data_IF_840861377549
#
_entry.id   IF_840861377549
#
_cell.length_a   1.000
_cell.length_b   1.000
_cell.length_c   1.000
_cell.angle_alpha   90.00
_cell.angle_beta   90.00
_cell.angle_gamma   90.00
#
_symmetry.space_group_name_H-M   'P 1'
#
loop_
_entity.id
_entity.type
_entity.pdbx_description
1 polymer ?
#
# COMPACT_ATOMS: atom_id res chain seq x y z
N UNK A 1 2.19 -15.28 -5.46
CA UNK A 1 1.15 -14.20 -4.79
C UNK A 1 0.59 -13.21 -5.58
N UNK A 2 -0.65 -13.44 -5.86
CA UNK A 2 -1.43 -12.51 -6.74
C UNK A 2 -1.56 -10.81 -5.88
N UNK A 3 -1.44 -9.52 -6.68
CA UNK A 3 -1.60 -8.33 -6.18
C UNK A 3 -3.07 -8.26 -5.57
N UNK A 4 -3.94 -9.21 -5.84
CA UNK A 4 -4.83 -9.02 -5.22
C UNK A 4 -5.33 -9.49 -3.88
N UNK A 5 -4.47 -11.32 -3.55
CA UNK A 5 -4.34 -11.66 -2.51
C UNK A 5 -3.62 -10.85 -1.33
N UNK A 6 -2.32 -10.21 -1.94
CA UNK A 6 -1.18 -9.24 -1.08
C UNK A 6 -2.26 -8.08 -0.27
N UNK A 7 -3.60 -7.75 -1.31
CA UNK A 7 -4.64 -6.35 -0.80
C UNK A 7 -5.49 -6.61 -0.03
N UNK A 8 -5.95 -8.05 -0.02
CA UNK A 8 -6.74 -8.75 0.88
C UNK A 8 -6.19 -8.74 1.97
N UNK A 9 -4.85 -9.35 2.09
CA UNK A 9 -4.31 -9.37 3.23
C UNK A 9 -3.89 -8.70 4.43
N UNK A 10 -3.90 -7.14 3.38
CA UNK A 10 -3.34 -5.91 4.13
C UNK A 10 -4.70 -4.85 4.59
N UNK A 11 -5.69 -5.63 3.57
CA UNK A 11 -7.01 -4.61 4.13
C UNK A 11 -7.94 -5.60 4.02
N UNK A 12 -8.68 -6.39 4.67
CA UNK A 12 -9.54 -7.71 4.98
C UNK A 12 -11.01 -6.79 5.20
N UNK A 13 -11.70 -7.10 4.02
CA UNK A 13 -12.94 -6.50 3.72
C UNK A 13 -12.91 -5.67 3.39
N UNK A 14 -12.09 -4.57 2.66
CA UNK A 14 -11.91 -3.69 1.52
C UNK A 14 -11.46 -3.77 0.05
N UNK A 15 -11.15 -5.00 0.33
CA UNK A 15 -10.38 -5.63 -1.12
C UNK A 15 -10.80 -5.34 -2.25
N UNK A 16 -12.29 -5.72 -2.91
CA UNK A 16 -13.34 -5.46 -2.99
C UNK A 16 -13.54 -3.88 -3.62
N UNK A 17 -13.55 -3.21 -2.40
CA UNK A 17 -13.87 -1.78 -3.22
C UNK A 17 -12.42 -1.10 -3.44
N UNK A 18 -11.58 -1.77 -2.97
CA UNK A 18 -9.61 -1.12 -3.17
C UNK A 18 -9.75 -1.70 -4.99
N UNK A 19 -10.20 -2.97 -5.58
CA UNK A 19 -10.22 -3.01 -6.38
C UNK A 19 -10.82 -2.38 -7.47
N UNK A 20 -12.26 -2.04 -7.24
CA UNK A 20 -13.15 -0.77 -7.69
C UNK A 20 -12.62 0.45 -8.09
N UNK A 21 -11.96 1.16 -6.60
CA UNK A 21 -11.48 2.09 -6.95
C UNK A 21 -9.61 2.18 -7.62
N UNK A 22 -9.58 1.41 -8.32
CA UNK A 22 -8.21 1.42 -8.59
C UNK A 22 -8.29 0.95 -10.33
N UNK A 23 -9.90 0.39 -10.42
CA UNK A 23 -10.08 -0.05 -12.14
C UNK A 23 -10.51 2.02 -12.43
N UNK A 24 -11.25 2.44 -11.03
CA UNK A 24 -11.61 3.84 -11.56
C UNK A 24 -10.91 4.93 -11.69
N UNK A 25 -9.96 5.06 -10.55
CA UNK A 25 -8.75 5.70 -10.62
C UNK A 25 -7.74 5.70 -10.40
N UNK A 26 -6.45 6.20 -11.91
CA UNK A 26 -5.23 6.08 -12.19
C UNK A 26 -4.39 6.34 -10.54
N UNK A 27 -4.87 7.67 -10.01
CA UNK A 27 -3.84 8.44 -8.66
C UNK A 27 -3.68 6.93 -7.66
N UNK A 28 -4.92 6.47 -7.65
CA UNK A 28 -5.04 5.66 -6.33
C UNK A 28 -4.69 3.95 -7.00
N UNK A 29 -4.58 3.47 -8.56
CA UNK A 29 -4.13 2.28 -8.70
C UNK A 29 -2.15 2.74 -8.77
N UNK A 30 -2.26 3.88 -8.76
CA UNK A 30 -0.37 4.32 -9.00
C UNK A 30 0.14 4.24 -7.52
N UNK A 31 -0.73 4.95 -6.51
CA UNK A 31 -0.67 4.75 -5.05
C UNK A 31 -0.22 3.42 -4.09
N UNK A 32 -1.48 2.28 -4.82
CA UNK A 32 -1.62 1.06 -4.65
C UNK A 32 0.01 0.09 -5.22
N UNK A 33 -0.11 0.57 -6.39
CA UNK A 33 1.47 -0.26 -7.09
C UNK A 33 2.55 0.06 -6.06
N UNK A 34 3.04 1.80 -5.94
CA UNK A 34 3.70 2.17 -4.72
C UNK A 34 4.04 0.88 -3.49
N UNK A 35 2.85 1.08 -2.65
CA UNK A 35 2.43 0.57 -1.77
C UNK A 35 3.12 -0.93 -1.81
N UNK A 36 2.56 -1.64 -2.65
CA UNK A 36 3.49 -3.08 -3.17
C UNK A 36 4.70 -2.79 -3.33
N UNK A 37 5.39 -1.91 -4.12
CA UNK A 37 7.06 -1.97 -4.44
C UNK A 37 7.54 -1.66 -3.20
N UNK A 38 7.17 -0.31 -2.45
CA UNK A 38 7.85 0.02 -1.57
C UNK A 38 7.28 -1.50 0.31
N UNK A 39 6.82 -1.87 0.12
CA UNK A 39 6.63 -3.03 1.09
C UNK A 39 7.38 -4.27 0.60
N UNK A 40 7.48 -4.46 -0.78
CA UNK A 40 8.49 -5.74 -1.36
C UNK A 40 9.70 -5.23 -0.94
N UNK A 41 10.19 -3.86 -1.15
CA UNK A 41 11.30 -3.75 -1.02
C UNK A 41 11.98 -3.80 0.59
N UNK A 42 11.27 -3.50 1.07
CA UNK A 42 11.27 -3.76 2.78
C UNK A 42 10.76 -5.12 3.32
N UNK A 43 10.55 -6.32 2.59
CA UNK A 43 10.57 -7.56 2.80
C UNK A 43 11.79 -8.11 2.36
N UNK A 44 12.50 -7.70 0.89
CA UNK A 44 13.88 -8.13 0.56
C UNK A 44 14.76 -7.16 1.72
N UNK A 45 14.83 -6.19 1.94
CA UNK A 45 16.15 -5.32 2.80
C UNK A 45 16.45 -6.75 3.98
N UNK A 46 16.04 -6.89 4.60
CA UNK A 46 16.47 -7.75 5.78
C UNK A 46 17.61 -9.01 4.90
N UNK A 47 17.49 -9.41 3.84
CA UNK A 47 18.19 -10.49 3.12
C UNK A 47 19.46 -9.33 2.19
N UNK A 48 19.80 -8.45 2.18
CA UNK A 48 20.27 -7.88 1.30
C UNK A 48 21.67 -7.38 1.89
N UNK A 49 21.71 -6.87 3.17
CA UNK A 49 22.98 -6.76 3.86
C UNK A 49 23.28 -6.52 5.59
N UNK A 50 24.40 -6.76 5.55
CA UNK A 50 24.91 -6.75 6.78
C UNK A 50 24.92 -5.44 6.92
N UNK A 51 24.89 -4.83 8.62
CA UNK A 51 25.68 -3.67 9.39
C UNK A 51 24.28 -2.25 9.57
N UNK A 52 24.13 -1.65 8.16
CA UNK A 52 23.62 -0.35 8.25
C UNK A 52 22.06 -0.13 7.96
N UNK A 53 21.16 -0.94 7.88
CA UNK A 53 20.25 -0.82 7.57
C UNK A 53 19.01 -0.42 8.88
N UNK A 54 19.33 0.12 9.90
CA UNK A 54 18.06 0.27 10.66
C UNK A 54 17.23 1.45 10.31
N UNK A 55 18.19 2.37 10.07
CA UNK A 55 17.27 3.38 9.41
C UNK A 55 16.91 3.36 8.47
N UNK A 56 17.42 3.10 6.99
CA UNK A 56 16.70 2.68 6.08
C UNK A 56 15.52 2.03 6.00
N UNK A 57 14.85 0.29 7.36
CA UNK A 57 14.38 -0.04 7.08
C UNK A 57 13.04 0.69 7.82
N UNK A 58 13.65 1.58 8.58
CA UNK A 58 12.86 2.46 9.15
C UNK A 58 12.24 3.99 8.44
N UNK A 59 12.84 3.95 7.22
CA UNK A 59 12.10 4.99 6.65
C UNK A 59 11.23 4.41 5.49
N UNK A 60 11.65 2.98 4.95
CA UNK A 60 10.84 2.04 4.53
C UNK A 60 9.37 1.90 5.16
N UNK A 61 9.66 1.98 5.80
CA UNK A 61 8.40 1.28 7.22
C UNK A 61 7.53 2.47 7.48
N UNK A 62 7.88 3.61 7.43
CA UNK A 62 7.45 5.51 7.75
C UNK A 62 6.90 5.10 5.97
N UNK A 63 7.15 5.35 5.12
CA UNK A 63 6.55 5.03 3.68
C UNK A 63 5.62 4.17 3.78
N UNK A 64 5.41 2.99 3.81
CA UNK A 64 4.77 1.93 3.63
C UNK A 64 3.15 2.97 4.84
N UNK A 65 3.42 2.81 5.75
CA UNK A 65 2.79 3.22 6.83
C UNK A 65 1.87 4.47 6.04
N UNK A 66 2.93 5.56 5.87
CA UNK A 66 1.76 6.26 5.01
C UNK A 66 0.81 6.36 3.73
N UNK A 67 1.63 5.61 2.89
CA UNK A 67 1.04 4.81 1.52
C UNK A 67 -0.39 3.92 2.09
N UNK A 68 -0.46 2.98 3.21
CA UNK A 68 -1.09 2.58 3.99
C UNK A 68 -2.44 2.99 4.65
N UNK A 69 -2.24 4.86 5.06
CA UNK A 69 -2.97 5.72 5.68
C UNK A 69 -3.62 6.24 4.44
N UNK A 70 -2.89 6.35 3.49
CA UNK A 70 -3.53 7.27 2.15
C UNK A 70 -4.36 6.33 1.53
N UNK A 71 -4.11 4.93 1.32
CA UNK A 71 -5.53 3.68 0.59
C UNK A 71 -6.63 3.77 1.45
N UNK A 72 -6.22 3.64 3.31
CA UNK A 72 -7.29 3.76 4.30
C UNK A 72 -8.54 4.79 4.03
N UNK A 73 -7.52 6.31 3.90
CA UNK A 73 -8.19 7.57 3.27
C UNK A 73 -9.14 7.69 2.47
N UNK A 74 -8.22 6.82 1.31
CA UNK A 74 -9.29 6.92 0.40
C UNK A 74 -10.36 6.26 0.51
N UNK A 75 -10.23 4.74 0.92
CA UNK A 75 -11.27 3.72 1.23
C UNK A 75 -12.28 4.12 2.08
N UNK A 76 -12.03 4.97 3.28
CA UNK A 76 -12.85 5.57 4.28
C UNK A 76 -13.41 7.02 3.77
N UNK A 77 -12.97 7.70 2.71
CA UNK A 77 -13.24 9.14 2.08
C UNK A 77 -14.66 8.48 1.99
N UNK A 78 -15.79 9.25 2.60
CA UNK A 78 -17.30 8.81 2.54
C UNK A 78 -17.46 9.32 0.87
N UNK A 79 -17.89 8.35 0.02
CA UNK A 79 -17.93 8.66 -1.50
C UNK A 79 -18.40 10.88 -1.97
N UNK A 80 -17.10 11.47 -2.54
CA UNK A 80 -17.33 12.19 -2.48
C UNK A 80 -18.36 12.71 -4.09
N UNK A 81 -19.88 11.80 -3.87
CA UNK A 81 -20.83 12.08 -4.67
C UNK A 81 -21.48 13.19 -3.74
N UNK A 82 -21.50 14.18 -3.96
CA UNK A 82 -22.63 14.83 -4.02
C UNK A 82 -21.67 16.99 -4.60
N UNK A 83 -21.82 16.87 -5.88
CA UNK A 83 -22.12 17.97 -6.25
C UNK A 83 -22.56 18.06 -7.51
#
# INVERSE_FOLDING_TARGET
MTDDDFFAAQFPGTAHQLQALRIQDKEFDQICADYHEVFHELALAPQSAGGTHARYLADLAESVSDLRNSIENWLHAPDCTNE
#
